data_IF_445384366035
#
_entry.id   IF_445384366035
#
_cell.length_a   1.000
_cell.length_b   1.000
_cell.length_c   1.000
_cell.angle_alpha   90.00
_cell.angle_beta   90.00
_cell.angle_gamma   90.00
#
_symmetry.space_group_name_H-M   'P 1'
#
loop_
_entity.id
_entity.type
_entity.pdbx_description
1 polymer ?
#
# COMPACT_ATOMS: atom_id res chain seq x y z
N UNK A 1 -9.46 -11.43 -5.02
CA UNK A 1 -9.37 -10.54 -4.91
C UNK A 1 -10.27 -9.29 -4.51
N UNK A 2 -10.11 -8.82 -3.48
CA UNK A 2 -11.23 -7.87 -2.62
C UNK A 2 -11.03 -6.49 -4.01
N UNK A 3 -11.82 -5.87 -4.25
CA UNK A 3 -11.42 -4.00 -4.85
C UNK A 3 -10.11 -3.44 -4.60
N UNK A 4 -10.33 -3.35 -3.01
CA UNK A 4 -9.21 -2.98 -2.40
C UNK A 4 -7.73 -3.37 -2.90
N UNK A 5 -7.33 -4.50 -2.87
CA UNK A 5 -6.36 -5.83 -3.51
C UNK A 5 -5.51 -4.95 -5.12
N UNK A 6 -6.88 -4.76 -5.95
CA UNK A 6 -6.53 -4.16 -7.38
C UNK A 6 -6.17 -2.85 -7.55
N UNK A 7 -7.03 -2.12 -6.74
CA UNK A 7 -6.35 -0.49 -6.66
C UNK A 7 -5.14 -0.58 -5.95
N UNK A 8 -4.97 -1.29 -4.77
CA UNK A 8 -3.36 -1.39 -4.08
C UNK A 8 -2.23 -1.77 -4.90
N UNK A 9 -2.60 -2.56 -5.59
CA UNK A 9 -1.36 -3.44 -6.72
C UNK A 9 -1.32 -2.32 -8.04
N UNK A 10 -2.72 -1.91 -8.24
CA UNK A 10 -1.96 -0.63 -9.14
C UNK A 10 -1.57 0.79 -8.84
N UNK A 11 -2.01 1.11 -7.50
CA UNK A 11 -1.16 2.15 -6.58
C UNK A 11 0.34 1.98 -6.50
N UNK A 12 0.73 0.69 -5.94
CA UNK A 12 1.88 -0.05 -6.06
C UNK A 12 3.11 0.07 -7.49
N UNK A 13 2.34 -0.13 -7.96
CA UNK A 13 2.86 0.05 -9.83
C UNK A 13 3.35 1.47 -10.09
N UNK A 14 2.23 2.17 -9.86
CA UNK A 14 2.41 3.61 -10.47
C UNK A 14 3.40 4.18 -9.57
N UNK A 15 3.64 4.18 -8.22
CA UNK A 15 4.57 4.16 -7.14
C UNK A 15 5.82 3.34 -7.68
N UNK A 16 6.38 2.64 -7.93
CA UNK A 16 7.52 1.98 -8.41
C UNK A 16 7.65 2.86 -9.72
N UNK A 17 6.91 3.35 -10.71
CA UNK A 17 7.26 3.53 -11.67
C UNK A 17 7.78 5.19 -11.30
N UNK A 18 7.01 5.59 -10.48
CA UNK A 18 7.58 7.31 -10.10
C UNK A 18 8.73 7.08 -9.44
N UNK A 19 8.98 6.51 -8.41
CA UNK A 19 10.38 6.24 -7.66
C UNK A 19 11.29 6.26 -9.07
N UNK A 20 11.08 5.11 -9.46
CA UNK A 20 12.42 5.12 -11.10
C UNK A 20 12.70 6.29 -11.36
N UNK A 21 11.59 6.44 -12.20
CA UNK A 21 11.85 7.53 -12.96
C UNK A 21 12.46 9.15 -12.16
N UNK A 22 12.10 9.75 -11.06
CA UNK A 22 12.60 10.15 -9.96
C UNK A 22 14.01 9.96 -9.94
N UNK A 23 14.25 8.20 -9.70
CA UNK A 23 15.85 8.24 -9.41
C UNK A 23 16.76 8.42 -10.63
N UNK A 24 16.04 8.04 -11.65
CA UNK A 24 17.19 8.03 -13.19
C UNK A 24 17.10 9.65 -13.07
N UNK A 25 16.46 10.77 -12.50
CA UNK A 25 16.63 12.23 -12.82
C UNK A 25 17.63 12.72 -12.09
N UNK A 26 17.60 12.28 -10.84
CA UNK A 26 18.68 12.12 -9.54
C UNK A 26 19.84 11.86 -9.82
N UNK A 27 20.12 10.92 -10.43
CA UNK A 27 21.09 10.18 -11.29
C UNK A 27 22.00 10.74 -12.49
N UNK A 28 20.90 11.28 -12.99
CA UNK A 28 21.30 11.80 -14.36
C UNK A 28 21.40 12.99 -14.20
N UNK A 29 21.16 14.08 -13.68
CA UNK A 29 21.56 15.45 -13.18
C UNK A 29 23.06 14.95 -12.78
N UNK A 30 23.67 14.44 -11.75
CA UNK A 30 24.58 14.23 -10.94
C UNK A 30 26.08 13.32 -11.68
N UNK A 31 26.49 13.88 -13.07
CA UNK A 31 27.52 13.77 -13.47
C UNK A 31 28.37 12.41 -12.57
N UNK A 32 28.30 11.52 -13.01
CA UNK A 32 29.46 10.61 -12.40
C UNK A 32 29.17 10.06 -11.16
N UNK A 33 27.99 9.57 -11.48
CA UNK A 33 27.07 8.39 -10.35
C UNK A 33 28.49 7.45 -10.35
N UNK A 34 28.55 7.47 -8.78
CA UNK A 34 29.66 5.79 -8.39
C UNK A 34 28.55 5.05 -8.09
N UNK A 35 28.81 3.59 -8.51
CA UNK A 35 27.69 2.33 -8.24
C UNK A 35 27.23 2.17 -6.70
N UNK A 36 28.29 2.77 -5.95
CA UNK A 36 27.27 2.63 -4.63
C UNK A 36 26.07 3.60 -4.59
N UNK A 37 25.38 4.58 -5.56
CA UNK A 37 24.39 5.22 -5.35
C UNK A 37 22.93 4.24 -5.78
N UNK A 38 23.25 3.23 -6.46
CA UNK A 38 22.67 2.14 -7.31
C UNK A 38 22.12 1.67 -6.31
N UNK A 39 23.01 0.80 -5.93
CA UNK A 39 22.86 0.16 -4.48
C UNK A 39 22.00 0.63 -3.28
N UNK A 40 22.08 2.32 -3.05
CA UNK A 40 21.93 2.73 -1.87
C UNK A 40 19.87 3.34 -2.71
N UNK A 41 20.01 3.58 -3.33
CA UNK A 41 18.73 3.82 -4.63
C UNK A 41 17.94 2.38 -4.35
N UNK A 42 18.48 1.15 -4.29
CA UNK A 42 17.60 0.20 -4.53
C UNK A 42 17.47 0.12 -3.20
N UNK A 43 18.00 -0.29 -2.51
CA UNK A 43 17.74 -0.44 -1.08
C UNK A 43 16.48 0.53 -0.53
N UNK A 44 16.77 1.92 -0.83
CA UNK A 44 15.73 2.64 -0.59
C UNK A 44 14.47 2.22 -0.98
N UNK A 45 14.46 1.77 -2.43
CA UNK A 45 12.82 1.85 -3.04
C UNK A 45 12.67 0.12 -2.06
N UNK A 46 13.22 -0.73 -2.04
CA UNK A 46 12.85 -1.49 -1.40
C UNK A 46 12.10 -1.73 -0.11
N UNK A 47 12.61 -0.50 0.91
CA UNK A 47 12.05 -0.15 2.45
C UNK A 47 11.01 0.59 1.91
N UNK A 48 10.61 1.43 0.82
CA UNK A 48 9.24 2.54 0.50
C UNK A 48 8.44 1.29 0.62
N UNK A 49 8.37 0.39 -0.70
CA UNK A 49 7.79 -0.82 -0.58
C UNK A 49 7.20 -1.69 0.08
N UNK A 50 8.20 -1.88 1.11
CA UNK A 50 7.96 -3.16 2.60
C UNK A 50 7.53 -2.19 3.31
N UNK A 51 7.35 -0.97 3.83
CA UNK A 51 6.96 -0.30 4.54
C UNK A 51 5.10 -0.01 3.59
N UNK A 52 5.25 0.12 2.85
CA UNK A 52 3.76 0.63 2.42
C UNK A 52 3.08 -0.80 2.19
N UNK A 53 3.67 -2.01 1.43
CA UNK A 53 3.27 -3.17 1.71
C UNK A 53 2.41 -4.01 3.69
N UNK A 54 3.68 -3.52 4.46
CA UNK A 54 2.89 -3.67 5.54
C UNK A 54 1.39 -2.71 6.25
N UNK A 55 1.95 -1.54 6.11
CA UNK A 55 0.73 -0.28 5.79
C UNK A 55 -0.09 -1.12 5.41
N UNK A 56 -0.39 -1.50 4.52
CA UNK A 56 -2.16 -2.11 3.68
C UNK A 56 -2.17 -2.82 4.29
N UNK A 57 -1.24 -4.37 4.38
CA UNK A 57 -1.69 -5.53 5.52
C UNK A 57 -2.00 -5.11 6.67
N UNK A 58 -1.66 -3.99 7.14
CA UNK A 58 -2.56 -3.41 8.70
C UNK A 58 -3.58 -2.89 8.58
N UNK A 59 -3.79 -1.99 7.29
CA UNK A 59 -5.42 -1.68 6.80
C UNK A 59 -6.37 -2.50 6.89
N UNK A 60 -5.58 -4.04 5.96
CA UNK A 60 -6.42 -4.57 5.29
C UNK A 60 -7.03 -5.55 6.97
N UNK A 61 -6.61 -5.86 7.92
CA UNK A 61 -6.51 -6.68 9.33
C UNK A 61 -7.50 -5.44 9.67
N UNK A 62 -7.80 -4.81 10.09
CA UNK A 62 -8.33 -3.14 10.40
C UNK A 62 -9.62 -3.59 10.17
N UNK A 63 -9.93 -3.80 8.42
CA UNK A 63 -10.88 -3.97 8.02
C UNK A 63 -11.44 -4.94 7.87
N UNK A 64 -10.80 -6.29 8.43
CA UNK A 64 -11.67 -7.67 9.04
C UNK A 64 -12.24 -7.58 10.19
N UNK A 65 -11.96 -6.34 11.08
CA UNK A 65 -12.78 -6.00 11.68
C UNK A 65 -14.21 -5.64 12.03
N UNK A 66 -14.54 -6.06 10.96
CA UNK A 66 -16.29 -5.52 10.77
C UNK A 66 -17.03 -7.41 11.02
N UNK A 67 -16.49 -8.05 12.51
CA UNK A 67 -16.78 -8.99 12.79
C UNK A 67 -18.30 -9.54 12.32
N UNK A 68 -18.82 -10.81 11.29
CA UNK A 68 -19.78 -11.20 10.71
C UNK A 68 -20.85 -11.39 12.34
N UNK A 69 -20.37 -11.45 13.35
CA UNK A 69 -21.37 -11.41 14.31
C UNK A 69 -22.12 -10.33 14.51
N UNK A 70 -21.06 -9.01 14.67
CA UNK A 70 -21.82 -7.59 15.04
C UNK A 70 -22.38 -7.37 13.44
N UNK A 71 -21.94 -7.48 12.79
CA UNK A 71 -23.47 -7.42 11.58
C UNK A 71 -24.20 -7.83 11.73
N UNK A 72 -24.76 -9.16 11.66
CA UNK A 72 -26.05 -9.94 12.13
C UNK A 72 -26.31 -9.34 13.69
N UNK A 73 -25.78 -9.03 14.64
CA UNK A 73 -26.00 -8.29 15.73
C UNK A 73 -26.91 -7.28 15.67
N UNK A 74 -26.35 -5.64 14.50
CA UNK A 74 -27.20 -5.18 14.21
C UNK A 74 -28.62 -5.33 12.80
N UNK A 75 -28.24 -6.08 12.46
CA UNK A 75 -29.36 -6.75 11.60
C UNK A 75 -30.19 -6.98 12.48
N UNK A 76 -30.22 -7.74 13.36
CA UNK A 76 -31.54 -8.31 13.81
C UNK A 76 -32.04 -7.12 14.97
N UNK A 77 -31.58 -6.14 16.21
CA UNK A 77 -31.48 -5.34 16.68
C UNK A 77 -32.53 -4.05 15.86
N UNK A 78 -31.82 -3.82 14.94
CA UNK A 78 -32.74 -2.65 13.61
C UNK A 78 -33.80 -3.32 13.28
N UNK A 79 -33.91 -4.40 13.17
CA UNK A 79 -35.77 -4.92 12.66
C UNK A 79 -36.37 -4.92 13.85
N UNK A 80 -35.82 -5.03 15.27
CA UNK A 80 -36.90 -4.65 16.28
C UNK A 80 -37.42 -3.70 16.88
N UNK A 81 -36.20 -2.17 16.08
CA UNK A 81 -36.68 -0.77 16.32
C UNK A 81 -37.53 0.00 15.58
N UNK A 82 -38.50 -0.90 14.39
CA UNK A 82 -38.97 -0.59 13.41
C UNK A 82 -40.85 -0.91 13.64
N UNK A 83 -40.70 -1.47 14.82
CA UNK A 83 -42.07 -1.79 15.42
C UNK A 83 -42.48 -0.99 16.42
#
# INVERSE_FOLDING_TARGET
MKKKDVTFTIGLTILMGVIWAVGELVMGLWLAVVPSAHIFWFALIVIITLGISVWHSMIEDNSDLEDPKRAKYERKVNKRKKN
#
